data_IF_901129141809
#
_entry.id   IF_901129141809
#
_cell.length_a   1.000
_cell.length_b   1.000
_cell.length_c   1.000
_cell.angle_alpha   90.00
_cell.angle_beta   90.00
_cell.angle_gamma   90.00
#
_symmetry.space_group_name_H-M   'P 1'
#
loop_
_entity.id
_entity.type
_entity.pdbx_description
1 polymer ?
#
# COMPACT_ATOMS: atom_id res chain seq x y z
N UNK A 1 -14.60 71.38 -21.11
CA UNK A 1 -15.30 70.64 -22.51
C UNK A 1 -15.14 69.52 -23.34
N UNK A 2 -15.46 68.51 -23.79
CA UNK A 2 -16.77 68.29 -23.42
C UNK A 2 -16.90 66.12 -23.05
N UNK A 3 -17.82 65.82 -22.57
CA UNK A 3 -18.84 65.04 -23.26
C UNK A 3 -18.44 63.74 -23.60
N UNK A 4 -19.02 62.16 -22.91
CA UNK A 4 -19.16 61.19 -23.83
C UNK A 4 -19.62 61.01 -24.80
N UNK A 5 -19.82 59.52 -26.03
CA UNK A 5 -21.57 58.99 -26.09
C UNK A 5 -20.86 57.66 -25.87
N UNK A 6 -21.32 56.60 -25.36
CA UNK A 6 -22.62 56.20 -25.48
C UNK A 6 -23.27 55.79 -27.19
N UNK A 7 -23.42 54.26 -27.48
CA UNK A 7 -24.64 53.37 -27.93
C UNK A 7 -23.94 53.32 -29.65
N UNK A 8 -24.60 52.20 -30.49
CA UNK A 8 -25.75 51.46 -30.36
C UNK A 8 -25.05 50.02 -30.85
N UNK A 9 -25.47 49.20 -30.95
CA UNK A 9 -27.12 48.55 -31.60
C UNK A 9 -26.93 47.48 -32.10
N UNK A 10 -27.60 46.57 -32.46
CA UNK A 10 -28.23 45.42 -33.30
C UNK A 10 -28.39 44.35 -32.97
N UNK A 11 -29.31 43.70 -32.11
CA UNK A 11 -30.94 43.33 -32.35
C UNK A 11 -30.97 42.13 -33.34
N UNK A 12 -31.57 40.80 -33.32
CA UNK A 12 -32.18 40.13 -33.76
C UNK A 12 -33.41 39.72 -33.19
N UNK A 13 -34.30 40.27 -33.20
CA UNK A 13 -36.08 40.02 -32.76
C UNK A 13 -36.02 38.22 -33.23
N UNK A 14 -36.63 37.61 -32.10
CA UNK A 14 -38.27 37.01 -32.83
C UNK A 14 -37.85 35.36 -32.79
N UNK A 15 -38.68 34.28 -31.75
CA UNK A 15 -40.03 33.62 -31.64
C UNK A 15 -40.21 32.75 -32.46
N UNK A 16 -40.44 31.20 -31.89
CA UNK A 16 -41.93 31.24 -31.18
C UNK A 16 -42.13 30.11 -30.06
N UNK A 17 -42.72 29.98 -29.10
CA UNK A 17 -43.57 28.83 -28.85
C UNK A 17 -42.80 27.30 -28.42
N UNK A 18 -43.16 26.66 -27.50
CA UNK A 18 -44.00 26.47 -26.62
C UNK A 18 -43.60 25.78 -25.49
N UNK A 19 -44.07 25.95 -23.79
CA UNK A 19 -44.92 25.78 -23.26
C UNK A 19 -44.78 24.37 -22.59
N UNK A 20 -45.11 23.86 -21.77
CA UNK A 20 -45.37 23.95 -20.17
C UNK A 20 -45.08 23.11 -19.50
N UNK A 21 -44.66 23.38 -17.80
CA UNK A 21 -45.82 23.36 -16.84
C UNK A 21 -45.82 21.78 -16.13
N UNK A 22 -45.73 21.92 -15.04
CA UNK A 22 -45.75 22.69 -13.60
C UNK A 22 -45.14 21.73 -12.47
N UNK A 23 -44.25 23.11 -11.53
CA UNK A 23 -44.50 22.43 -10.32
C UNK A 23 -45.87 22.41 -9.78
N UNK A 24 -45.94 21.76 -8.57
CA UNK A 24 -46.91 22.39 -7.37
C UNK A 24 -46.42 21.31 -6.08
N UNK A 25 -46.93 22.10 -5.00
CA UNK A 25 -46.74 22.54 -3.72
C UNK A 25 -47.83 22.25 -2.73
N UNK A 26 -47.49 21.38 -2.10
CA UNK A 26 -48.75 21.28 -0.79
C UNK A 26 -50.22 20.84 -0.64
N UNK A 27 -50.54 19.75 -0.31
CA UNK A 27 -51.49 20.07 1.51
C UNK A 27 -51.68 18.75 2.02
N UNK A 28 -51.30 19.16 2.81
CA UNK A 28 -51.71 17.70 3.97
C UNK A 28 -53.27 17.35 4.27
N UNK A 29 -53.41 16.13 4.33
CA UNK A 29 -54.80 15.45 4.79
C UNK A 29 -54.31 15.12 6.47
N UNK A 30 -55.13 15.58 7.33
CA UNK A 30 -55.46 15.45 8.43
C UNK A 30 -56.95 14.39 8.18
N UNK A 31 -56.94 13.30 9.03
CA UNK A 31 -57.61 12.72 9.69
C UNK A 31 -57.56 11.61 10.53
N UNK A 32 -57.87 11.25 12.25
CA UNK A 32 -58.01 10.89 12.93
C UNK A 32 -58.12 9.14 13.32
N UNK A 33 -57.27 8.73 14.49
CA UNK A 33 -57.66 7.65 14.59
C UNK A 33 -57.23 7.26 15.97
N UNK A 34 -57.58 7.44 17.18
CA UNK A 34 -57.73 6.83 18.70
C UNK A 34 -58.02 5.71 18.40
N UNK A 35 -56.52 5.45 19.31
CA UNK A 35 -56.39 3.72 19.96
C UNK A 35 -55.06 3.70 20.24
N UNK A 36 -55.58 3.41 22.23
CA UNK A 36 -54.97 2.87 23.03
C UNK A 36 -53.67 1.69 22.49
N UNK A 37 -52.74 1.95 22.77
CA UNK A 37 -52.09 0.91 23.12
C UNK A 37 -50.57 1.62 23.91
N UNK A 38 -51.17 1.22 25.28
CA UNK A 38 -50.15 1.13 26.28
C UNK A 38 -49.77 0.22 26.26
N UNK A 39 -48.51 -0.09 25.40
CA UNK A 39 -47.54 -1.06 25.05
C UNK A 39 -46.10 -0.39 26.17
N UNK A 40 -45.83 -0.34 27.62
CA UNK A 40 -44.53 0.39 27.73
C UNK A 40 -43.57 -1.19 27.82
N UNK A 41 -42.74 -0.66 26.72
CA UNK A 41 -41.43 -0.83 26.60
C UNK A 41 -40.25 -0.04 26.96
N UNK A 42 -40.08 0.04 28.70
CA UNK A 42 -39.07 0.31 29.19
C UNK A 42 -37.99 0.51 28.22
N UNK A 43 -36.72 1.53 28.98
CA UNK A 43 -35.52 0.96 28.47
C UNK A 43 -34.97 2.07 27.44
N UNK A 44 -34.04 2.90 27.40
CA UNK A 44 -32.72 3.11 26.32
C UNK A 44 -32.99 3.35 24.71
N UNK A 45 -32.88 4.61 24.64
CA UNK A 45 -32.20 4.76 23.50
C UNK A 45 -31.09 4.27 23.19
N UNK A 46 -30.86 3.31 23.43
CA UNK A 46 -29.61 2.32 22.82
C UNK A 46 -29.54 2.85 21.74
N UNK A 47 -28.56 3.17 20.53
CA UNK A 47 -28.11 3.10 19.34
C UNK A 47 -27.91 2.01 19.00
N UNK A 48 -28.72 1.16 18.98
CA UNK A 48 -28.25 -0.34 18.36
C UNK A 48 -28.38 -0.29 16.68
N UNK A 49 -27.30 0.14 16.12
CA UNK A 49 -26.57 -0.02 15.25
C UNK A 49 -26.73 -1.43 14.70
N UNK A 50 -27.45 -1.73 13.29
CA UNK A 50 -27.99 -3.08 12.95
C UNK A 50 -26.85 -3.60 13.02
N UNK A 51 -26.94 -5.14 13.23
CA UNK A 51 -25.42 -5.98 12.87
C UNK A 51 -25.28 -6.33 11.43
N UNK A 52 -25.96 -6.57 10.61
CA UNK A 52 -25.71 -6.43 9.62
C UNK A 52 -25.31 -5.31 8.95
N UNK A 53 -25.40 -4.00 9.26
CA UNK A 53 -24.29 -2.72 8.90
C UNK A 53 -23.27 -2.89 9.63
N UNK A 54 -23.11 -3.48 10.97
CA UNK A 54 -21.87 -3.59 11.50
C UNK A 54 -20.72 -4.53 10.67
N UNK A 55 -21.47 -5.65 10.30
CA UNK A 55 -20.98 -6.89 9.81
C UNK A 55 -20.10 -6.60 8.20
N UNK A 56 -21.14 -5.31 7.67
CA UNK A 56 -20.98 -4.73 6.24
C UNK A 56 -19.67 -3.85 6.26
N UNK A 57 -19.80 -2.48 7.17
CA UNK A 57 -19.09 -1.74 7.51
C UNK A 57 -17.64 -2.54 7.98
N UNK A 58 -17.47 -3.30 8.95
CA UNK A 58 -16.09 -4.11 9.11
C UNK A 58 -15.76 -5.03 8.02
N UNK A 59 -16.26 -5.51 6.99
CA UNK A 59 -16.04 -6.23 6.47
C UNK A 59 -15.63 -5.45 4.60
N UNK A 60 -16.27 -4.05 4.77
CA UNK A 60 -15.86 -2.51 3.82
C UNK A 60 -14.26 -2.00 4.78
N UNK A 61 -14.59 -2.20 6.03
CA UNK A 61 -13.30 -1.53 6.02
C UNK A 61 -12.13 -2.41 6.60
N UNK A 62 -12.11 -3.66 6.70
CA UNK A 62 -11.23 -5.07 6.37
C UNK A 62 -10.87 -4.63 4.96
N UNK A 63 -11.50 -4.68 3.94
CA UNK A 63 -10.98 -5.24 2.43
C UNK A 63 -10.52 -3.60 2.08
N UNK A 64 -10.99 -2.26 2.43
CA UNK A 64 -10.25 -1.09 2.15
C UNK A 64 -8.40 -1.17 2.85
N UNK A 65 -8.55 -1.41 4.30
CA UNK A 65 -6.91 -1.47 4.89
C UNK A 65 -6.21 -2.98 4.64
N UNK A 66 -6.77 -3.42 4.10
CA UNK A 66 -6.48 -4.78 3.65
C UNK A 66 -5.71 -4.92 2.49
N UNK A 67 -5.45 -3.75 1.53
CA UNK A 67 -4.91 -3.58 0.34
C UNK A 67 -3.89 -2.29 0.74
N UNK A 68 -3.13 -2.07 2.00
CA UNK A 68 -2.41 -1.24 2.11
C UNK A 68 -0.83 -1.42 3.10
N UNK A 69 -0.04 -0.84 2.35
CA UNK A 69 0.93 -1.31 3.51
C UNK A 69 1.65 -0.57 3.66
N UNK A 70 2.34 0.14 5.09
CA UNK A 70 2.71 1.30 5.57
C UNK A 70 4.22 1.16 5.53
N UNK A 71 5.06 2.19 5.12
CA UNK A 71 5.81 1.94 5.03
C UNK A 71 6.90 2.58 6.65
N UNK A 72 7.65 1.80 6.79
CA UNK A 72 7.65 1.66 8.44
C UNK A 72 9.25 1.81 8.69
N UNK A 73 10.16 2.13 7.24
CA UNK A 73 11.56 2.03 7.61
C UNK A 73 12.39 2.02 6.37
N UNK A 74 13.37 2.92 6.02
CA UNK A 74 13.98 2.87 4.84
C UNK A 74 15.36 3.14 5.51
N UNK A 75 16.27 1.85 5.13
CA UNK A 75 17.60 1.79 5.10
C UNK A 75 18.38 1.66 4.19
N UNK A 76 19.72 1.50 3.97
CA UNK A 76 20.98 1.28 3.44
C UNK A 76 21.72 0.32 4.00
N UNK A 77 21.69 -1.09 3.06
CA UNK A 77 22.66 -1.98 3.49
C UNK A 77 23.60 -2.34 2.51
N UNK A 78 24.94 -1.88 2.72
CA UNK A 78 25.98 -2.78 1.55
C UNK A 78 25.66 -1.43 0.56
N UNK A 79 24.91 -2.30 -0.59
CA UNK A 79 24.60 -1.51 -2.17
C UNK A 79 23.35 -1.64 -2.07
N UNK A 80 22.39 -1.86 -0.71
CA UNK A 80 20.79 -2.01 -1.33
C UNK A 80 20.24 -1.31 -0.46
N UNK A 81 19.34 -0.61 -0.81
CA UNK A 81 18.66 -0.11 -0.43
C UNK A 81 16.77 -0.69 -0.02
N UNK A 82 17.25 -1.39 1.41
CA UNK A 82 16.05 -2.06 2.02
C UNK A 82 14.66 -0.86 2.36
N UNK A 83 13.85 -1.44 1.97
CA UNK A 83 12.07 -0.69 2.17
C UNK A 83 11.07 -1.44 3.29
N UNK A 84 11.03 -1.20 4.38
CA UNK A 84 10.07 -2.08 5.21
C UNK A 84 8.86 -2.05 5.55
N UNK A 85 8.26 -2.82 5.09
CA UNK A 85 6.58 -2.23 4.87
C UNK A 85 5.75 -3.18 5.63
N UNK A 86 4.56 -2.46 6.51
CA UNK A 86 4.04 -3.42 7.63
C UNK A 86 2.24 -2.83 7.21
N UNK A 87 1.05 -4.15 7.72
CA UNK A 87 0.21 -3.69 7.41
C UNK A 87 -0.21 -2.74 8.20
N UNK A 88 -1.61 -1.97 8.26
CA UNK A 88 -1.80 -1.24 9.15
C UNK A 88 -2.15 -2.03 11.04
N UNK A 89 -2.44 -2.86 10.54
CA UNK A 89 -3.05 -3.63 12.00
C UNK A 89 -1.79 -4.53 12.60
N UNK A 90 -0.37 -4.39 11.92
CA UNK A 90 0.58 -5.65 12.31
C UNK A 90 0.15 -6.85 11.68
N UNK A 91 1.71 -7.37 11.36
CA UNK A 91 1.34 -8.77 10.07
C UNK A 91 2.78 -8.96 10.23
N UNK A 92 2.82 -9.44 8.71
CA UNK A 92 4.15 -10.21 8.81
C UNK A 92 5.06 -8.75 7.61
N UNK A 93 5.68 -8.48 8.19
CA UNK A 93 6.70 -7.24 7.03
C UNK A 93 7.02 -7.92 6.02
N UNK A 94 6.99 -7.00 5.25
CA UNK A 94 6.93 -7.03 3.59
C UNK A 94 8.72 -6.32 3.49
N UNK A 95 9.04 -6.78 2.27
CA UNK A 95 10.64 -6.03 2.48
C UNK A 95 11.03 -5.81 0.62
N UNK A 96 10.81 -4.47 0.43
CA UNK A 96 11.68 -4.13 -0.79
C UNK A 96 13.21 -3.95 -0.75
N UNK A 97 13.52 -4.26 -2.01
CA UNK A 97 15.23 -4.15 -1.83
C UNK A 97 15.65 -3.54 -3.62
N UNK A 98 16.20 -2.53 -4.00
CA UNK A 98 16.44 -1.38 -4.43
C UNK A 98 18.35 -1.91 -4.35
N UNK A 99 18.64 -0.94 -5.90
CA UNK A 99 20.19 -0.99 -5.77
C UNK A 99 20.79 0.30 -5.30
N UNK A 100 21.34 0.45 -4.28
CA UNK A 100 22.03 1.81 -3.66
C UNK A 100 22.81 2.73 -4.79
N UNK A 101 22.40 4.24 -4.31
CA UNK A 101 23.48 4.86 -5.40
C UNK A 101 25.31 4.67 -5.47
N UNK A 102 25.84 3.82 -6.07
CA UNK A 102 27.22 4.24 -6.39
C UNK A 102 28.13 5.08 -6.99
N UNK A 103 29.12 5.07 -6.80
CA UNK A 103 30.39 6.25 -7.07
C UNK A 103 29.30 7.79 -7.56
N UNK A 104 28.60 8.19 -6.57
CA UNK A 104 28.30 9.13 -6.78
C UNK A 104 26.75 9.16 -8.18
N UNK A 105 26.39 8.38 -8.39
CA UNK A 105 25.66 8.27 -9.25
C UNK A 105 24.06 8.04 -9.18
N UNK A 106 23.15 8.44 -9.60
CA UNK A 106 21.84 7.93 -9.29
C UNK A 106 21.31 6.96 -10.30
N UNK A 107 21.63 6.45 -11.70
CA UNK A 107 21.66 5.82 -12.28
C UNK A 107 21.34 4.59 -11.87
N UNK A 108 22.00 4.37 -11.14
CA UNK A 108 22.06 3.11 -10.86
C UNK A 108 20.90 2.47 -10.03
N UNK A 109 20.52 3.24 -9.35
CA UNK A 109 19.22 3.37 -8.20
C UNK A 109 17.80 3.63 -8.79
N UNK A 110 18.05 3.78 -10.52
CA UNK A 110 16.21 4.34 -11.03
C UNK A 110 15.34 3.55 -10.38
N UNK A 111 15.11 2.47 -10.32
CA UNK A 111 13.85 1.34 -9.52
C UNK A 111 13.78 2.39 -7.93
N UNK A 112 14.24 1.92 -7.42
CA UNK A 112 14.50 3.41 -6.31
C UNK A 112 13.99 4.58 -6.51
N UNK A 113 14.13 5.02 -7.00
CA UNK A 113 13.76 6.63 -7.89
C UNK A 113 12.20 6.60 -8.45
N UNK A 114 11.74 5.86 -9.19
CA UNK A 114 10.55 5.37 -9.53
C UNK A 114 9.94 4.91 -8.91
N UNK A 115 10.14 4.37 -7.20
CA UNK A 115 9.24 3.94 -6.35
C UNK A 115 9.29 5.07 -5.42
N UNK A 116 10.00 5.88 -5.39
CA UNK A 116 9.65 7.30 -4.86
C UNK A 116 9.22 8.23 -5.56
N UNK A 117 9.06 8.24 -6.86
CA UNK A 117 8.47 9.03 -7.41
C UNK A 117 6.61 8.75 -7.66
N UNK A 118 6.54 7.00 -7.50
CA UNK A 118 5.12 6.63 -7.17
C UNK A 118 4.52 7.54 -6.29
N UNK A 119 5.43 7.37 -5.15
CA UNK A 119 4.79 7.70 -3.42
C UNK A 119 5.08 9.24 -3.62
N UNK A 120 5.25 9.87 -4.77
CA UNK A 120 5.33 11.10 -4.31
C UNK A 120 6.49 11.73 -3.76
N UNK A 121 7.31 11.08 -3.36
CA UNK A 121 8.39 11.58 -2.33
C UNK A 121 10.07 12.37 -2.85
N UNK A 122 10.45 12.96 -2.78
CA UNK A 122 11.58 13.52 -2.98
C UNK A 122 12.81 12.77 -2.85
N UNK A 123 13.72 12.50 -3.52
CA UNK A 123 15.22 11.85 -3.46
C UNK A 123 15.66 12.55 -2.11
N UNK A 124 15.75 13.32 -1.73
CA UNK A 124 16.80 14.43 -0.90
C UNK A 124 16.21 14.36 0.30
N UNK A 125 14.58 13.78 0.15
CA UNK A 125 13.59 13.84 1.67
C UNK A 125 13.25 12.47 1.96
N UNK A 126 14.28 11.44 2.35
CA UNK A 126 14.03 9.73 2.20
C UNK A 126 12.49 9.51 3.22
N UNK A 127 13.47 10.22 3.98
CA UNK A 127 12.37 10.06 6.04
C UNK A 127 11.18 10.35 5.32
N UNK A 128 10.44 11.22 4.61
CA UNK A 128 9.21 11.09 4.10
C UNK A 128 8.53 10.28 3.80
N UNK A 129 9.45 9.09 3.08
CA UNK A 129 8.69 7.47 2.79
C UNK A 129 8.37 7.21 3.74
N UNK A 130 8.83 7.36 5.12
CA UNK A 130 8.09 6.69 6.13
C UNK A 130 6.91 6.93 6.73
N UNK A 131 5.64 5.92 6.76
CA UNK A 131 4.88 6.52 7.06
C UNK A 131 3.84 6.61 6.18
N UNK A 132 4.44 6.63 4.40
CA UNK A 132 3.63 6.06 3.03
C UNK A 132 3.03 5.04 3.09
N UNK A 133 1.44 5.05 3.08
CA UNK A 133 0.69 4.36 2.49
C UNK A 133 0.79 3.66 1.38
N UNK A 134 1.21 2.82 1.20
CA UNK A 134 1.49 1.85 -0.48
C UNK A 134 0.19 0.98 -0.70
N UNK A 135 -0.21 0.91 -1.81
CA UNK A 135 -1.52 0.42 -2.35
C UNK A 135 -0.58 -1.21 -2.75
N UNK A 136 -0.91 -2.48 -2.13
CA UNK A 136 -0.35 -3.50 -2.15
C UNK A 136 -1.92 -3.89 -2.11
N UNK A 137 -1.54 -5.82 -2.74
CA UNK A 137 -2.44 -6.73 -2.66
C UNK A 137 -2.29 -8.18 -1.62
N UNK A 138 -2.59 -8.77 -0.94
CA UNK A 138 -2.28 -9.88 0.04
C UNK A 138 -2.72 -11.16 -1.29
N UNK A 139 -2.02 -11.67 -1.53
CA UNK A 139 -2.19 -13.45 -1.70
C UNK A 139 -1.75 -14.47 -0.39
N UNK A 140 -2.72 -15.56 -0.46
CA UNK A 140 -2.44 -16.01 0.47
C UNK A 140 -0.88 -17.56 -0.15
N UNK A 141 -0.76 -17.37 -1.06
CA UNK A 141 0.42 -18.47 -1.39
C UNK A 141 1.78 -17.62 -1.68
N UNK A 142 1.42 -16.24 -1.78
CA UNK A 142 2.90 -15.58 -2.05
C UNK A 142 3.16 -14.19 -1.14
N UNK A 143 2.03 -14.35 -0.25
CA UNK A 143 1.84 -12.68 0.69
C UNK A 143 1.64 -11.65 -0.05
N UNK A 144 2.38 -10.86 0.29
CA UNK A 144 1.89 -9.16 0.03
C UNK A 144 2.78 -8.77 -1.10
N UNK A 145 1.75 -8.43 -2.03
CA UNK A 145 2.32 -7.54 -3.28
C UNK A 145 1.60 -6.63 -3.69
N UNK A 146 3.55 -5.36 -4.01
CA UNK A 146 2.68 -4.23 -3.98
C UNK A 146 2.04 -3.72 -5.82
N UNK A 147 1.60 -3.32 -5.91
CA UNK A 147 0.48 -2.46 -6.78
C UNK A 147 1.54 -2.19 -7.81
N UNK A 148 1.38 -2.39 -9.19
CA UNK A 148 2.24 -2.04 -10.48
C UNK A 148 3.14 -1.07 -10.12
N UNK A 149 2.95 0.40 -10.14
CA UNK A 149 3.30 1.16 -9.91
C UNK A 149 4.34 1.47 -8.82
N UNK A 150 4.46 0.74 -7.89
CA UNK A 150 5.29 0.40 -6.72
C UNK A 150 6.21 -1.08 -7.24
N UNK A 151 5.69 -2.31 -8.03
CA UNK A 151 6.38 -2.95 -7.93
C UNK A 151 7.27 -3.22 -8.83
N UNK A 152 8.24 -2.92 -8.60
CA UNK A 152 9.72 -3.44 -9.34
C UNK A 152 9.49 -4.82 -10.13
N UNK A 153 9.04 -4.34 -11.53
CA UNK A 153 8.89 -5.51 -12.45
C UNK A 153 10.06 -6.47 -12.19
N UNK A 154 9.28 -7.48 -11.53
CA UNK A 154 10.26 -8.45 -10.71
C UNK A 154 11.36 -8.91 -11.47
N UNK A 155 12.40 -7.85 -10.99
CA UNK A 155 13.56 -7.99 -11.91
C UNK A 155 14.56 -9.12 -11.69
N UNK A 156 13.68 -10.50 -12.63
CA UNK A 156 14.80 -11.40 -13.01
C UNK A 156 16.51 -10.60 -12.90
N UNK A 157 16.57 -9.25 -12.93
CA UNK A 157 17.75 -8.83 -12.66
C UNK A 157 17.82 -8.76 -11.05
N UNK A 158 17.96 -9.97 -10.34
CA UNK A 158 19.32 -10.08 -9.42
C UNK A 158 20.47 -10.40 -9.64
N UNK A 159 20.68 -10.50 -11.12
CA UNK A 159 21.48 -11.06 -11.83
C UNK A 159 22.86 -10.23 -11.73
N UNK A 160 22.86 -8.56 -11.20
CA UNK A 160 24.05 -8.35 -11.19
C UNK A 160 24.60 -7.71 -9.48
N UNK A 161 24.32 -8.42 -8.68
CA UNK A 161 24.73 -8.40 -7.41
C UNK A 161 26.21 -9.43 -8.04
N UNK A 162 27.28 -8.88 -8.28
CA UNK A 162 28.11 -9.74 -8.40
C UNK A 162 28.28 -11.07 -7.68
N UNK A 163 28.28 -12.40 -8.37
CA UNK A 163 28.02 -13.69 -8.10
C UNK A 163 28.81 -13.91 -6.48
N UNK A 164 30.01 -13.15 -6.05
CA UNK A 164 31.28 -12.98 -4.68
C UNK A 164 29.83 -12.20 -3.62
N UNK A 165 29.47 -11.21 -4.25
CA UNK A 165 28.71 -10.50 -2.73
C UNK A 165 27.51 -11.09 -2.39
N UNK A 166 27.02 -12.18 -3.37
CA UNK A 166 25.82 -12.96 -2.97
C UNK A 166 26.11 -14.22 -2.23
N UNK A 167 27.39 -14.43 -2.77
CA UNK A 167 28.06 -15.88 -1.85
C UNK A 167 28.61 -15.38 -0.77
N UNK A 168 29.04 -14.59 -0.59
CA UNK A 168 29.76 -13.86 0.49
C UNK A 168 28.37 -13.63 1.73
N UNK A 169 27.74 -12.88 1.43
CA UNK A 169 26.20 -12.56 2.25
C UNK A 169 25.79 -13.90 3.40
N UNK A 170 25.47 -14.89 2.11
CA UNK A 170 25.32 -16.59 2.42
C UNK A 170 26.01 -17.30 3.36
N UNK A 171 27.52 -17.10 2.48
CA UNK A 171 28.46 -17.47 3.52
C UNK A 171 28.65 -16.93 4.96
N UNK A 172 28.43 -15.45 5.18
CA UNK A 172 28.42 -15.32 6.33
C UNK A 172 27.16 -15.03 7.56
N UNK A 173 25.88 -15.17 6.72
CA UNK A 173 24.97 -15.61 7.54
C UNK A 173 24.75 -17.18 7.74
N UNK A 174 25.39 -18.29 7.08
CA UNK A 174 25.43 -18.93 7.38
C UNK A 174 27.00 -19.90 8.21
N UNK A 175 27.67 -18.96 8.73
CA UNK A 175 29.00 -19.03 9.23
C UNK A 175 28.72 -20.11 10.23
N UNK A 176 27.91 -20.16 11.32
CA UNK A 176 28.12 -21.27 12.17
C UNK A 176 28.00 -22.49 11.53
N UNK A 177 26.34 -22.58 11.02
CA UNK A 177 26.19 -23.88 9.72
C UNK A 177 27.38 -24.19 9.20
N UNK A 178 28.13 -23.68 8.43
CA UNK A 178 29.63 -23.89 7.66
C UNK A 178 30.35 -24.57 9.24
N UNK A 179 30.92 -24.27 9.73
CA UNK A 179 31.49 -24.26 10.87
C UNK A 179 31.52 -25.76 11.27
N UNK A 180 29.97 -25.80 11.89
CA UNK A 180 29.48 -27.05 12.11
C UNK A 180 29.39 -28.18 11.52
N UNK A 181 29.21 -28.17 10.04
CA UNK A 181 29.05 -29.17 9.04
C UNK A 181 30.75 -29.19 8.53
N UNK A 182 31.45 -28.25 8.73
CA UNK A 182 33.08 -28.81 8.61
C UNK A 182 33.61 -29.80 9.76
N UNK A 183 33.64 -28.83 11.19
CA UNK A 183 33.47 -30.10 12.25
C UNK A 183 33.09 -31.38 11.85
N UNK A 184 31.51 -31.68 11.42
CA UNK A 184 31.07 -32.85 11.79
C UNK A 184 31.49 -33.66 10.30
N UNK A 185 31.80 -33.15 9.32
CA UNK A 185 32.45 -33.50 8.32
C UNK A 185 33.64 -33.83 8.33
N UNK A 186 34.88 -33.03 9.03
CA UNK A 186 35.85 -33.24 9.05
C UNK A 186 36.02 -34.21 10.17
N UNK A 187 35.34 -34.63 11.26
CA UNK A 187 35.62 -35.75 12.01
C UNK A 187 35.32 -37.06 11.36
N UNK A 188 34.18 -36.96 10.91
CA UNK A 188 33.77 -38.28 9.74
C UNK A 188 34.77 -38.84 8.81
N UNK A 189 35.28 -37.40 7.88
CA UNK A 189 36.74 -37.83 6.94
C UNK A 189 37.74 -38.27 7.84
N UNK A 190 37.98 -37.94 9.05
CA UNK A 190 39.27 -38.37 10.08
C UNK A 190 38.71 -40.00 10.00
N UNK A 191 37.96 -40.04 10.72
CA UNK A 191 37.59 -41.35 11.24
C UNK A 191 37.87 -42.31 10.06
N UNK A 192 37.16 -41.94 8.82
CA UNK A 192 37.29 -42.40 7.59
C UNK A 192 38.82 -42.72 6.98
N UNK A 193 39.60 -42.10 6.90
CA UNK A 193 41.03 -42.05 6.52
C UNK A 193 41.51 -43.04 7.66
N UNK A 194 41.12 -42.92 8.81
CA UNK A 194 41.92 -43.92 9.69
C UNK A 194 41.15 -45.25 9.19
N UNK A 195 40.32 -45.29 8.95
CA UNK A 195 39.78 -46.93 8.31
C UNK A 195 40.55 -47.39 7.58
N UNK A 196 40.36 -46.51 6.09
CA UNK A 196 41.07 -47.04 5.42
C UNK A 196 42.89 -47.08 5.45
N UNK A 197 43.35 -46.44 6.21
CA UNK A 197 45.00 -46.52 6.72
C UNK A 197 45.29 -47.86 7.42
N UNK A 198 44.35 -48.22 8.52
CA UNK A 198 44.71 -49.22 9.47
C UNK A 198 43.39 -50.69 9.23
N UNK A 199 42.79 -50.40 8.17
CA UNK A 199 42.18 -52.12 7.72
C UNK A 199 42.95 -52.88 6.59
#
# INVERSE_FOLDING_TARGET
>A
MPDRPSRDGRTSESTESAASTAANVNDPVDDPVDGSTDSHVDGSTDSHVDEAVKRRLREAYLNDEERVLIVTGVRSVGSTVVVELEPPHGGTTHTERFAAPRDGSLSESAAFLEFLAAAGVSPLDVDELVGTRIPATYDPETGWRLDEAYATDRADESADAAPRDRAADWVWTNRYWLLAVLLVGGELLFVAVIIVLFA
#
